data_IF_448584508636
#
_entry.id   IF_448584508636
#
_cell.length_a   1.000
_cell.length_b   1.000
_cell.length_c   1.000
_cell.angle_alpha   90.00
_cell.angle_beta   90.00
_cell.angle_gamma   90.00
#
_symmetry.space_group_name_H-M   'P 1'
#
loop_
_entity.id
_entity.type
_entity.pdbx_description
1 polymer ?
#
# COMPACT_ATOMS: atom_id res chain seq x y z
N UNK A 1 9.93 10.69 9.64
CA UNK A 1 9.07 10.87 10.35
C UNK A 1 8.01 11.10 9.78
N UNK A 2 6.56 10.80 9.69
CA UNK A 2 5.79 10.45 8.69
C UNK A 2 4.76 12.28 9.17
N UNK A 3 4.64 12.65 8.77
CA UNK A 3 3.73 14.31 8.44
C UNK A 3 2.36 14.31 9.14
N UNK A 4 1.93 14.98 10.19
CA UNK A 4 0.66 14.95 10.86
C UNK A 4 -0.49 15.10 9.84
N UNK A 5 -1.32 14.79 9.98
CA UNK A 5 -2.95 15.16 8.91
C UNK A 5 -3.31 16.19 9.90
N UNK A 6 -3.51 17.31 8.95
CA UNK A 6 -4.24 18.88 9.17
C UNK A 6 -5.37 19.32 8.25
N UNK A 7 -6.33 18.27 8.42
CA UNK A 7 -7.66 18.04 7.74
C UNK A 7 -7.93 17.29 7.09
N UNK A 8 -8.65 16.29 7.03
CA UNK A 8 -9.14 15.55 5.90
C UNK A 8 -8.75 14.12 5.71
N UNK A 9 -8.95 13.24 5.25
CA UNK A 9 -8.50 11.70 5.07
C UNK A 9 -7.34 11.48 4.38
N UNK A 10 -6.27 12.14 4.88
CA UNK A 10 -4.69 12.01 4.43
C UNK A 10 -4.08 10.82 4.00
N UNK A 11 -3.95 10.29 3.01
CA UNK A 11 -3.68 9.12 2.25
C UNK A 11 -2.16 8.76 1.31
N UNK A 12 -1.39 8.58 2.12
CA UNK A 12 -0.29 8.42 1.05
C UNK A 12 0.70 7.09 1.03
N UNK A 13 1.12 6.58 -0.10
CA UNK A 13 1.63 5.35 -0.74
C UNK A 13 2.42 5.57 -1.08
N UNK A 14 3.99 4.78 -0.57
CA UNK A 14 5.28 4.92 -1.18
C UNK A 14 5.45 3.56 -1.53
N UNK A 15 6.65 3.58 -2.28
CA UNK A 15 6.63 1.73 -3.39
C UNK A 15 7.83 2.10 -3.66
N UNK A 16 8.68 0.91 -3.59
CA UNK A 16 10.43 1.05 -3.46
C UNK A 16 10.56 -0.59 -4.74
N UNK A 17 11.35 -0.93 -5.06
CA UNK A 17 11.85 -2.27 -6.18
C UNK A 17 13.42 -2.15 -5.62
N UNK A 18 14.20 -3.36 -5.11
CA UNK A 18 15.12 -3.67 -4.95
C UNK A 18 15.60 -4.88 -6.44
N UNK A 19 16.16 -4.23 -7.03
CA UNK A 19 16.63 -5.02 -8.08
C UNK A 19 17.63 -6.11 -8.29
N UNK A 20 17.62 -7.03 -8.69
CA UNK A 20 17.88 -8.65 -8.86
C UNK A 20 18.93 -8.58 -7.60
N UNK A 21 19.01 -8.14 -6.17
CA UNK A 21 19.17 -8.05 -4.75
C UNK A 21 19.80 -9.78 -4.32
N UNK A 22 18.74 -10.83 -4.49
CA UNK A 22 18.62 -12.08 -4.65
C UNK A 22 19.60 -12.79 -5.21
N UNK A 23 21.02 -13.39 -4.64
CA UNK A 23 22.11 -13.72 -5.27
C UNK A 23 21.49 -14.94 -5.72
N UNK A 24 21.33 -16.03 -5.13
CA UNK A 24 20.39 -17.04 -5.30
C UNK A 24 19.62 -17.27 -6.95
N UNK A 25 18.16 -16.51 -6.42
CA UNK A 25 17.49 -16.28 -7.62
C UNK A 25 17.38 -15.55 -8.43
N UNK A 26 17.94 -14.29 -8.42
CA UNK A 26 18.08 -13.11 -8.96
C UNK A 26 16.45 -12.04 -9.06
N UNK A 27 15.79 -12.58 -8.04
CA UNK A 27 14.60 -12.09 -7.83
C UNK A 27 14.64 -10.78 -7.62
N UNK A 28 14.15 -9.88 -7.67
CA UNK A 28 14.00 -8.61 -7.30
C UNK A 28 13.04 -8.04 -5.91
N UNK A 29 12.96 -7.36 -5.04
CA UNK A 29 12.57 -7.13 -3.84
C UNK A 29 11.14 -6.15 -3.98
N UNK A 30 10.01 -6.53 -3.85
CA UNK A 30 8.65 -5.46 -4.43
C UNK A 30 8.70 -5.13 -2.66
N UNK A 31 8.36 -3.21 -2.42
CA UNK A 31 8.18 -3.25 -1.00
C UNK A 31 7.15 -2.08 -0.86
N UNK A 32 6.04 -1.59 -0.08
CA UNK A 32 5.41 -0.34 -0.20
C UNK A 32 5.17 -0.36 1.19
N UNK A 33 4.23 0.76 1.51
CA UNK A 33 3.92 1.01 2.52
C UNK A 33 2.91 2.75 2.06
N UNK A 34 1.62 2.14 2.91
CA UNK A 34 0.80 3.34 2.89
C UNK A 34 0.45 3.57 4.41
N UNK A 35 0.26 4.73 3.83
CA UNK A 35 -0.24 5.59 5.86
C UNK A 35 -1.58 6.32 5.92
N UNK A 36 -2.14 6.31 6.45
CA UNK A 36 -3.60 7.01 6.65
C UNK A 36 -3.24 7.69 8.16
N UNK A 37 -3.28 9.38 8.41
CA UNK A 37 -3.14 10.05 8.87
C UNK A 37 -2.13 10.43 9.64
N UNK A 38 -0.85 10.03 8.69
CA UNK A 38 0.23 9.92 9.28
C UNK A 38 0.86 8.95 10.15
N UNK A 39 -0.32 7.59 10.24
CA UNK A 39 0.07 5.99 10.60
C UNK A 39 0.42 5.07 9.58
N UNK A 40 0.78 4.24 9.88
CA UNK A 40 1.07 3.44 9.02
C UNK A 40 -0.03 2.43 9.00
N UNK A 41 -0.64 1.96 7.83
CA UNK A 41 -1.28 1.22 7.75
C UNK A 41 -1.24 -0.32 7.07
N UNK A 42 -0.74 -0.24 5.96
CA UNK A 42 -0.01 -1.96 5.60
C UNK A 42 1.16 -1.62 5.16
N UNK A 43 1.96 -2.29 4.52
CA UNK A 43 3.34 -2.85 4.13
C UNK A 43 3.28 -4.09 4.07
N UNK A 44 4.52 -4.01 2.91
CA UNK A 44 4.72 -5.07 2.45
C UNK A 44 6.48 -5.13 2.32
N UNK A 45 7.05 -6.57 2.51
CA UNK A 45 8.38 -6.11 1.65
C UNK A 45 8.76 -8.27 1.05
N UNK A 46 8.21 -8.62 -0.08
CA UNK A 46 8.42 -9.72 -0.54
C UNK A 46 9.53 -9.75 -1.67
N UNK A 47 10.00 -10.90 -1.87
CA UNK A 47 10.88 -11.20 -3.06
C UNK A 47 9.32 -11.16 -4.52
N UNK A 48 9.24 -10.59 -5.67
CA UNK A 48 8.93 -10.15 -6.90
C UNK A 48 8.72 -11.96 -7.18
N UNK A 49 7.46 -12.86 -7.35
CA UNK A 49 7.23 -13.89 -8.55
C UNK A 49 8.06 -14.57 -9.39
N UNK A 50 8.32 -13.24 -9.99
CA UNK A 50 9.20 -13.36 -11.54
C UNK A 50 10.31 -12.79 -11.26
N UNK A 51 11.36 -12.86 -11.84
CA UNK A 51 12.81 -12.79 -12.05
C UNK A 51 12.61 -11.91 -13.05
N UNK A 52 12.53 -10.15 -12.50
CA UNK A 52 12.48 -9.17 -13.53
C UNK A 52 13.93 -8.93 -14.70
N UNK A 53 13.68 -8.43 -15.98
CA UNK A 53 15.10 -8.53 -16.64
C UNK A 53 15.43 -7.36 -17.02
N UNK A 54 15.06 -6.18 -15.97
CA UNK A 54 15.11 -4.81 -16.00
C UNK A 54 14.90 -3.94 -14.31
N UNK A 55 15.70 -3.14 -14.09
CA UNK A 55 15.07 -2.33 -12.83
C UNK A 55 13.63 -1.51 -13.35
N UNK A 56 13.27 -1.15 -14.45
CA UNK A 56 12.25 -0.49 -14.93
C UNK A 56 10.75 -2.17 -14.53
N UNK A 57 11.12 -2.97 -14.88
CA UNK A 57 10.20 -3.96 -14.96
C UNK A 57 10.04 -4.47 -13.05
N UNK A 58 11.12 -4.53 -12.60
CA UNK A 58 10.98 -4.36 -11.09
C UNK A 58 10.05 -3.99 -10.49
N UNK A 59 10.23 -2.04 -11.11
CA UNK A 59 9.47 -0.80 -10.71
C UNK A 59 8.28 -1.27 -10.85
N UNK A 60 7.60 -1.76 -11.76
CA UNK A 60 6.40 -1.86 -12.55
C UNK A 60 5.61 -2.85 -11.95
N UNK A 61 6.41 -4.09 -11.36
CA UNK A 61 6.21 -4.86 -11.16
C UNK A 61 5.62 -4.39 -8.89
N UNK A 62 6.50 -3.81 -8.88
CA UNK A 62 6.06 -3.23 -7.14
C UNK A 62 5.03 -2.31 -7.22
N UNK A 63 4.97 -1.11 -8.34
CA UNK A 63 4.21 -0.56 -8.53
C UNK A 63 2.74 -0.98 -8.47
N UNK A 64 2.12 -1.74 -8.96
CA UNK A 64 0.91 -2.67 -9.86
C UNK A 64 0.65 -3.33 -8.23
N UNK A 65 1.51 -3.80 -7.64
CA UNK A 65 1.19 -4.44 -6.01
C UNK A 65 1.05 -3.72 -5.50
N UNK A 66 1.50 -2.20 -5.19
CA UNK A 66 1.13 -1.26 -4.27
C UNK A 66 0.19 -0.50 -4.93
N UNK A 67 -0.82 -0.42 -6.39
CA UNK A 67 -1.63 -0.47 -6.34
C UNK A 67 -2.71 -1.58 -6.44
N UNK A 68 -2.57 -2.35 -6.13
CA UNK A 68 -4.04 -3.47 -5.60
C UNK A 68 -4.18 -3.23 -4.45
N UNK A 69 -2.95 -3.33 -3.33
CA UNK A 69 -3.42 -2.98 -1.70
C UNK A 69 -4.29 -1.55 -2.40
N UNK A 70 -3.90 -0.66 -2.42
CA UNK A 70 -4.62 0.64 -2.70
C UNK A 70 -5.54 0.70 -3.00
N UNK A 71 -6.30 0.05 -3.99
CA UNK A 71 -7.53 -0.75 -4.30
C UNK A 71 -8.30 -1.61 -2.97
N UNK A 72 -7.72 -2.37 -2.61
CA UNK A 72 -8.34 -3.20 -1.55
C UNK A 72 -8.91 -1.52 -0.25
N UNK A 73 -7.67 -0.73 -0.06
CA UNK A 73 -7.81 0.08 1.05
C UNK A 73 -8.70 0.66 0.60
N UNK A 74 -9.10 1.14 -0.61
CA UNK A 74 -10.36 2.09 -0.86
C UNK A 74 -11.62 1.41 -0.22
N UNK A 75 -11.81 0.18 -0.81
CA UNK A 75 -12.79 -0.47 -0.67
C UNK A 75 -13.39 -0.61 0.85
N UNK A 76 -12.04 -0.99 1.77
CA UNK A 76 -11.96 -1.04 3.75
C UNK A 76 -12.38 0.31 4.02
N UNK A 77 -11.84 1.44 3.31
CA UNK A 77 -12.27 2.75 3.95
C UNK A 77 -13.84 3.20 3.69
N UNK A 78 -14.28 2.86 2.79
CA UNK A 78 -15.82 2.90 2.16
C UNK A 78 -16.47 2.30 3.14
N UNK A 79 -16.43 1.07 3.09
CA UNK A 79 -17.33 0.09 4.47
C UNK A 79 -17.22 0.64 5.76
N UNK A 80 -15.99 0.81 6.43
CA UNK A 80 -15.64 1.49 7.40
C UNK A 80 -16.55 2.56 7.39
N UNK A 81 -16.16 3.57 6.82
CA UNK A 81 -17.14 4.97 6.47
C UNK A 81 -18.47 4.59 6.33
N UNK A 82 -19.35 4.00 6.15
CA UNK A 82 -20.58 3.18 5.12
C UNK A 82 -21.03 3.20 6.86
N UNK A 83 -20.07 2.06 7.72
CA UNK A 83 -21.11 1.73 8.79
C UNK A 83 -20.93 2.45 10.16
N UNK A 84 -19.92 3.74 10.11
CA UNK A 84 -20.22 4.61 10.99
C UNK A 84 -21.20 5.58 10.88
N UNK A 85 -21.79 5.46 9.56
CA UNK A 85 -23.15 6.43 9.46
C UNK A 85 -23.92 5.98 9.78
N UNK A 86 -24.30 4.42 9.56
CA UNK A 86 -25.98 3.86 9.58
C UNK A 86 -25.71 3.65 11.40
N UNK A 87 -25.25 3.84 12.13
CA UNK A 87 -24.91 3.99 13.64
C UNK A 87 -25.45 4.82 14.70
N UNK A 88 -26.05 5.92 14.20
CA UNK A 88 -26.40 7.27 14.72
C UNK A 88 -27.83 7.00 14.42
N UNK A 89 -28.72 6.70 13.30
CA UNK A 89 -30.08 6.81 13.40
C UNK A 89 -30.84 5.67 14.04
N UNK A 90 -30.38 4.66 15.00
CA UNK A 90 -31.08 3.82 16.38
C UNK A 90 -30.74 4.68 17.57
N UNK A 91 -31.18 6.01 17.91
CA UNK A 91 -31.35 6.25 18.77
C UNK A 91 -33.08 6.74 19.24
N UNK A 92 -34.21 6.10 19.92
CA UNK A 92 -35.34 6.40 20.07
C UNK A 92 -35.62 8.17 20.37
#
# INVERSE_FOLDING_TARGET
MFPKCSKGVDRTGYVDSNYANDRDSRRSTTSYIFTLCGSCITWKSQLQQIVALSTTEAEYIAATEAFKEALWLEGLVKEIGTLLKNGDDDRP
#
